data_IF_941602115910
#
_entry.id   IF_941602115910
#
_cell.length_a   1.000
_cell.length_b   1.000
_cell.length_c   1.000
_cell.angle_alpha   90.00
_cell.angle_beta   90.00
_cell.angle_gamma   90.00
#
_symmetry.space_group_name_H-M   'P 1'
#
loop_
_entity.id
_entity.type
_entity.pdbx_description
1 polymer ?
#
# COMPACT_ATOMS: atom_id res chain seq x y z
N UNK A 1 -7.98 2.32 -18.65
CA UNK A 1 -6.75 2.98 -18.16
C UNK A 1 -5.81 1.63 -18.62
N UNK A 2 -4.31 1.83 -19.08
CA UNK A 2 -3.62 0.90 -18.93
C UNK A 2 -3.04 0.61 -17.51
N UNK A 3 -2.83 -0.34 -17.14
CA UNK A 3 -1.80 -1.18 -16.12
C UNK A 3 -1.43 -0.14 -15.29
N UNK A 4 0.14 0.99 -16.48
CA UNK A 4 0.71 1.50 -15.72
C UNK A 4 0.28 2.71 -15.29
N UNK A 5 -0.81 3.36 -15.98
CA UNK A 5 -1.64 3.98 -15.35
C UNK A 5 -2.60 3.88 -14.12
N UNK A 6 -3.31 2.70 -13.90
CA UNK A 6 -3.64 2.27 -12.23
C UNK A 6 -2.62 2.10 -11.52
N UNK A 7 -1.23 1.45 -12.04
CA UNK A 7 0.00 1.35 -10.36
C UNK A 7 0.39 3.02 -10.51
N UNK A 8 0.64 4.01 -11.08
CA UNK A 8 0.95 5.05 -10.63
C UNK A 8 -0.19 5.87 -9.83
N UNK A 9 -1.10 5.77 -10.61
CA UNK A 9 -2.41 6.18 -9.50
C UNK A 9 -2.49 5.81 -7.98
N UNK A 10 -2.46 4.30 -7.89
CA UNK A 10 -2.54 3.96 -6.64
C UNK A 10 -0.86 4.82 -5.73
N UNK A 11 0.11 4.63 -6.53
CA UNK A 11 1.60 5.07 -5.88
C UNK A 11 0.98 6.78 -5.09
N UNK A 12 0.42 7.35 -6.54
CA UNK A 12 -0.18 8.56 -5.60
C UNK A 12 -0.88 8.38 -4.17
N UNK A 13 -1.69 7.59 -4.50
CA UNK A 13 -2.47 7.06 -2.78
C UNK A 13 -1.46 7.21 -1.81
N UNK A 14 -0.60 6.47 -1.78
CA UNK A 14 0.06 6.10 -0.74
C UNK A 14 0.98 6.71 -0.34
N UNK A 15 1.41 8.00 -1.32
CA UNK A 15 2.30 9.21 -1.61
C UNK A 15 1.41 10.19 0.05
N UNK A 16 -0.22 10.25 -0.80
CA UNK A 16 -1.34 10.87 0.17
C UNK A 16 -1.37 10.44 1.71
N UNK A 17 -1.23 9.11 1.74
CA UNK A 17 -1.23 8.42 2.79
C UNK A 17 -0.03 8.57 3.79
N UNK A 18 1.36 8.92 3.04
CA UNK A 18 2.45 9.00 3.65
C UNK A 18 2.40 10.12 4.57
N UNK A 19 1.70 11.24 3.89
CA UNK A 19 1.68 13.14 3.73
C UNK A 19 0.88 12.99 4.99
N UNK A 20 -0.21 12.37 4.58
CA UNK A 20 -1.20 12.16 5.65
C UNK A 20 -0.92 12.04 6.99
N UNK A 21 -0.16 10.97 7.36
CA UNK A 21 0.28 10.14 8.27
C UNK A 21 1.06 10.86 9.02
N UNK A 22 2.30 11.64 8.62
CA UNK A 22 3.27 12.52 8.68
C UNK A 22 2.71 14.17 9.59
N UNK A 23 1.69 14.95 8.49
CA UNK A 23 1.46 16.28 8.75
C UNK A 23 0.11 15.90 9.39
N UNK A 24 -1.50 14.97 9.47
CA UNK A 24 -2.33 14.95 10.62
C UNK A 24 -1.96 13.80 11.21
N UNK A 25 -1.58 12.83 11.69
CA UNK A 25 -1.24 12.56 12.89
C UNK A 25 -1.83 13.02 14.28
N UNK A 26 -2.58 12.05 14.96
CA UNK A 26 -2.51 12.66 16.47
C UNK A 26 -1.79 13.33 17.26
N UNK A 27 -0.02 13.35 16.83
CA UNK A 27 0.65 13.90 17.63
C UNK A 27 0.88 15.07 17.21
N UNK A 28 -0.30 15.80 15.96
CA UNK A 28 0.18 17.22 15.94
C UNK A 28 -0.99 17.96 15.34
N UNK A 29 -2.46 17.44 15.55
CA UNK A 29 -3.36 17.57 15.95
C UNK A 29 -3.95 17.66 17.66
N UNK A 30 -4.14 18.78 18.06
CA UNK A 30 -4.50 19.29 18.98
C UNK A 30 -5.50 18.78 19.96
N UNK A 31 -5.76 17.52 20.79
CA UNK A 31 -6.66 16.93 20.71
C UNK A 31 -7.28 17.79 22.55
N UNK A 32 -8.05 17.91 22.87
CA UNK A 32 -8.68 18.65 23.96
C UNK A 32 -9.42 17.77 25.11
N UNK A 33 -9.58 18.00 26.35
CA UNK A 33 -10.40 17.38 27.26
C UNK A 33 -9.58 16.02 27.32
N UNK A 34 -10.57 15.08 27.90
CA UNK A 34 -9.83 13.85 28.33
C UNK A 34 -9.02 13.05 27.52
N UNK A 35 -8.73 13.23 26.02
CA UNK A 35 -8.14 12.82 25.18
C UNK A 35 -6.73 13.30 25.50
N UNK A 36 -6.53 14.47 25.31
CA UNK A 36 -5.54 15.02 26.17
C UNK A 36 -4.65 14.65 27.57
N UNK A 37 -5.16 14.27 28.47
CA UNK A 37 -4.89 13.73 29.55
C UNK A 37 -4.77 12.22 28.98
N UNK A 38 -5.16 11.40 28.79
CA UNK A 38 -4.52 10.24 28.19
C UNK A 38 -3.37 10.17 27.27
N UNK A 39 -3.53 11.25 26.22
CA UNK A 39 -2.09 10.92 25.78
C UNK A 39 -0.97 11.34 26.58
N UNK A 40 -1.38 12.78 27.47
CA UNK A 40 0.00 13.21 28.51
C UNK A 40 0.43 11.96 29.56
N UNK A 41 -0.59 10.89 30.10
CA UNK A 41 -0.46 9.82 30.55
C UNK A 41 0.47 9.40 30.21
N UNK A 42 -0.15 8.52 28.68
CA UNK A 42 0.68 7.38 28.19
C UNK A 42 2.02 8.20 27.76
N UNK A 43 2.46 9.32 27.66
CA UNK A 43 3.73 9.78 27.50
C UNK A 43 4.43 10.40 28.46
N UNK A 44 4.26 9.87 29.65
CA UNK A 44 4.75 10.26 31.38
C UNK A 44 5.13 8.94 31.96
N UNK A 45 4.14 8.02 31.18
CA UNK A 45 4.72 7.01 31.98
C UNK A 45 5.31 5.71 31.30
N UNK A 46 6.59 5.67 31.49
CA UNK A 46 7.40 4.98 31.13
C UNK A 46 7.65 3.39 31.61
N UNK A 47 8.33 2.36 31.37
CA UNK A 47 8.41 0.84 31.59
C UNK A 47 9.30 0.61 30.61
N UNK A 48 10.11 -0.52 31.34
CA UNK A 48 11.36 -1.04 30.79
C UNK A 48 10.97 -2.25 29.71
N UNK A 49 11.41 -2.33 28.70
CA UNK A 49 11.51 -2.72 27.51
C UNK A 49 13.01 -3.02 26.98
N UNK A 50 13.18 -4.13 27.21
CA UNK A 50 14.89 -5.60 26.89
C UNK A 50 15.76 -3.96 27.49
N UNK A 51 15.75 -3.44 28.35
CA UNK A 51 16.95 -3.03 28.65
C UNK A 51 16.53 -1.25 28.07
N UNK A 52 15.83 -0.63 27.91
CA UNK A 52 15.25 0.64 27.39
C UNK A 52 14.09 1.25 27.55
N UNK A 53 14.13 2.55 28.47
CA UNK A 53 13.02 2.73 29.01
C UNK A 53 12.04 3.78 28.17
N UNK A 54 10.96 2.82 27.44
CA UNK A 54 9.94 3.83 26.88
C UNK A 54 8.41 3.76 27.33
N UNK A 55 8.01 4.86 26.47
CA UNK A 55 6.53 5.04 27.01
C UNK A 55 5.85 4.32 25.96
N UNK A 56 4.35 4.47 26.09
CA UNK A 56 3.29 3.90 25.24
C UNK A 56 3.02 5.06 23.95
N UNK A 57 3.55 6.42 24.27
CA UNK A 57 3.82 7.23 23.42
C UNK A 57 4.76 7.26 22.37
N UNK A 58 6.19 6.88 22.99
CA UNK A 58 6.75 6.35 21.85
C UNK A 58 6.74 5.49 21.02
N UNK A 59 6.14 4.17 21.36
CA UNK A 59 5.22 3.16 20.34
C UNK A 59 4.64 3.48 19.80
N UNK A 60 3.48 4.53 20.09
CA UNK A 60 2.52 4.94 18.86
C UNK A 60 3.43 6.07 17.75
N UNK A 61 4.14 7.08 18.06
CA UNK A 61 5.23 7.78 17.56
C UNK A 61 5.75 6.87 16.60
N UNK A 62 6.74 5.93 17.36
CA UNK A 62 7.40 5.32 16.01
C UNK A 62 7.01 4.23 15.09
N UNK A 63 5.64 4.01 15.53
CA UNK A 63 5.20 2.58 14.61
C UNK A 63 4.40 3.86 13.24
N UNK A 64 3.83 4.99 13.67
CA UNK A 64 3.53 5.92 12.93
C UNK A 64 4.40 6.04 12.13
N UNK A 65 5.70 6.57 12.32
CA UNK A 65 6.67 6.86 11.57
C UNK A 65 7.19 6.01 10.61
N UNK A 66 7.33 4.49 11.19
CA UNK A 66 7.09 3.02 10.24
C UNK A 66 6.43 3.36 9.23
N UNK A 67 4.75 3.63 9.38
CA UNK A 67 3.89 3.48 8.48
C UNK A 67 3.94 4.36 7.63
N UNK A 68 4.45 5.50 8.03
CA UNK A 68 4.48 6.44 6.93
C UNK A 68 6.06 6.45 5.49
N UNK A 69 7.00 5.91 6.48
CA UNK A 69 8.13 5.47 5.43
C UNK A 69 7.88 4.13 4.50
N UNK A 70 6.86 3.58 5.24
CA UNK A 70 5.94 2.20 4.56
C UNK A 70 5.55 2.45 3.07
N UNK A 71 4.24 4.13 3.43
CA UNK A 71 3.72 3.71 2.44
C UNK A 71 4.88 4.46 1.74
N UNK A 72 5.57 5.30 1.57
CA UNK A 72 6.80 5.60 0.75
C UNK A 72 7.07 4.77 -0.14
N UNK A 73 7.68 3.58 0.75
CA UNK A 73 8.07 2.79 0.20
C UNK A 73 6.97 1.68 -1.03
N UNK A 74 6.09 1.42 -0.51
CA UNK A 74 4.94 0.72 -1.69
C UNK A 74 4.94 1.99 -2.57
N UNK A 75 4.55 3.27 -2.60
CA UNK A 75 4.41 4.16 -3.49
C UNK A 75 5.12 3.98 -4.67
N UNK A 76 6.83 3.50 -3.89
CA UNK A 76 7.84 3.58 -4.97
C UNK A 76 7.92 2.58 -5.37
N UNK A 77 8.00 1.35 -5.22
CA UNK A 77 7.50 0.43 -6.14
C UNK A 77 6.49 0.28 -6.64
N UNK A 78 5.83 0.60 -6.72
CA UNK A 78 4.50 0.58 -7.36
C UNK A 78 4.77 1.55 -9.14
N UNK A 79 5.48 2.29 -8.10
CA UNK A 79 6.26 3.44 -9.79
C UNK A 79 6.82 2.51 -10.54
N UNK A 80 7.52 1.84 -9.42
CA UNK A 80 8.66 1.11 -10.43
C UNK A 80 7.93 -0.22 -11.27
N UNK A 81 7.32 -0.89 -10.68
CA UNK A 81 6.35 -1.74 -11.28
C UNK A 81 5.51 -1.04 -12.86
N UNK A 82 4.87 0.20 -12.43
CA UNK A 82 4.14 1.14 -13.75
C UNK A 82 5.43 0.94 -15.11
N UNK A 83 6.43 0.76 -14.43
CA UNK A 83 7.38 0.93 -15.44
C UNK A 83 7.35 -0.46 -16.75
N UNK A 84 7.36 -1.24 -15.53
CA UNK A 84 7.65 -2.79 -16.25
C UNK A 84 6.08 -3.20 -16.83
N UNK A 85 4.88 -3.02 -16.23
CA UNK A 85 3.64 -3.12 -16.45
C UNK A 85 3.51 -3.07 -18.29
N UNK A 86 2.91 -4.26 -18.84
CA UNK A 86 2.84 -4.65 -20.14
C UNK A 86 4.03 -4.96 -20.98
N UNK A 87 5.55 -4.51 -20.53
CA UNK A 87 6.61 -5.62 -21.00
C UNK A 87 6.48 -7.19 -20.69
N UNK A 88 7.76 -7.89 -21.47
CA UNK A 88 8.15 -9.17 -21.04
C UNK A 88 8.12 -10.23 -20.59
N UNK A 89 8.08 -9.21 -19.09
CA UNK A 89 8.09 -10.21 -17.92
C UNK A 89 7.05 -9.53 -17.10
N UNK A 90 6.29 -10.89 -16.84
CA UNK A 90 4.96 -10.73 -16.38
C UNK A 90 5.59 -10.42 -14.37
N UNK A 91 5.04 -9.26 -14.09
CA UNK A 91 4.52 -8.28 -12.42
C UNK A 91 3.51 -8.83 -12.11
N UNK A 92 3.03 -9.85 -12.66
CA UNK A 92 1.20 -10.45 -12.30
C UNK A 92 1.54 -11.32 -10.80
N UNK A 93 2.31 -12.01 -10.40
CA UNK A 93 2.45 -12.64 -8.89
C UNK A 93 2.89 -11.58 -7.84
N UNK A 94 3.84 -10.27 -8.32
CA UNK A 94 4.07 -9.43 -7.43
C UNK A 94 2.66 -8.57 -7.12
N UNK A 95 1.99 -8.24 -8.50
CA UNK A 95 0.89 -7.59 -8.01
C UNK A 95 -0.43 -7.99 -7.47
N UNK A 96 -0.34 -9.59 -7.31
CA UNK A 96 -1.49 -10.17 -6.34
C UNK A 96 -0.68 -10.26 -4.81
N UNK A 97 0.32 -10.37 -4.30
CA UNK A 97 0.77 -9.90 -3.31
C UNK A 97 0.49 -8.55 -2.71
N UNK A 98 0.44 -7.26 -3.15
CA UNK A 98 0.13 -6.63 -3.03
C UNK A 98 -1.29 -5.93 -2.81
N UNK A 99 -2.15 -6.62 -3.94
CA UNK A 99 -3.64 -7.14 -3.68
C UNK A 99 -3.92 -7.35 -2.30
N UNK A 100 -3.42 -9.22 -2.10
CA UNK A 100 -3.78 -9.70 -0.91
C UNK A 100 -3.42 -8.56 0.81
N UNK A 101 -2.38 -7.81 0.28
CA UNK A 101 -1.67 -7.29 1.62
C UNK A 101 -2.52 -5.58 1.98
N UNK A 102 -2.79 -5.49 0.38
CA UNK A 102 -3.82 -4.20 0.61
C UNK A 102 -5.43 -4.66 1.21
N UNK A 103 -6.06 -5.48 0.91
CA UNK A 103 -7.06 -6.24 1.45
C UNK A 103 -7.32 -5.98 3.13
N UNK A 104 -6.02 -6.94 3.16
CA UNK A 104 -6.26 -7.22 4.95
C UNK A 104 -5.42 -6.10 5.07
N UNK A 105 -4.62 -4.89 5.05
CA UNK A 105 -4.88 -3.46 5.15
C UNK A 105 -5.81 -2.48 4.89
N UNK A 106 -7.15 -2.81 4.01
CA UNK A 106 -8.19 -2.08 4.23
C UNK A 106 -9.06 -2.73 5.58
N UNK A 107 -9.25 -4.27 5.76
CA UNK A 107 -10.11 -4.46 6.51
C UNK A 107 -9.80 -4.44 8.01
N UNK A 108 -8.45 -4.36 8.27
CA UNK A 108 -7.51 -3.37 9.65
C UNK A 108 -8.31 -2.34 9.87
N UNK A 109 -8.14 -1.44 8.83
CA UNK A 109 -8.38 -0.18 8.79
C UNK A 109 -10.47 0.48 9.06
N UNK A 110 -10.96 -0.26 8.43
CA UNK A 110 -12.71 -0.82 9.20
C UNK A 110 -12.63 -1.27 9.89
N UNK A 111 -11.89 -1.92 10.83
CA UNK A 111 -11.65 -2.10 12.14
C UNK A 111 -11.55 -1.48 13.58
N UNK A 112 -10.57 -0.27 12.95
CA UNK A 112 -9.97 0.34 13.89
C UNK A 112 -9.66 1.67 13.45
N UNK A 113 -9.62 2.08 12.31
CA UNK A 113 -9.62 3.33 11.91
C UNK A 113 -11.24 4.35 11.50
N UNK A 114 -10.85 5.55 10.96
CA UNK A 114 -11.66 6.65 10.51
C UNK A 114 -11.70 6.57 8.88
N UNK A 115 -12.98 7.12 8.47
CA UNK A 115 -13.32 7.21 6.82
C UNK A 115 -11.89 7.41 6.36
N UNK A 116 -11.58 8.67 6.34
CA UNK A 116 -10.22 8.99 4.96
C UNK A 116 -9.53 7.63 4.67
N UNK A 117 -8.75 7.24 5.78
CA UNK A 117 -7.87 6.03 5.44
C UNK A 117 -8.37 4.94 5.03
N UNK A 118 -9.62 4.79 5.44
CA UNK A 118 -10.52 3.62 5.07
C UNK A 118 -10.66 3.66 3.50
N UNK A 119 -11.53 5.06 2.93
CA UNK A 119 -11.76 5.24 1.66
C UNK A 119 -10.62 5.08 0.92
N UNK A 120 -9.45 5.47 0.86
CA UNK A 120 -8.12 5.60 0.35
C UNK A 120 -7.47 4.30 0.40
N UNK A 121 -7.41 3.38 0.98
CA UNK A 121 -7.48 2.17 1.33
C UNK A 121 -8.16 0.82 0.18
N UNK A 122 -9.44 1.58 0.29
CA UNK A 122 -10.36 0.61 -0.66
C UNK A 122 -10.33 0.67 -2.19
N UNK A 123 -9.84 2.68 -2.17
CA UNK A 123 -9.47 3.17 -3.38
C UNK A 123 -8.23 2.43 -4.42
N UNK A 124 -7.17 2.17 -3.49
CA UNK A 124 -6.38 1.73 -3.73
C UNK A 124 -6.02 -0.08 -4.16
N UNK A 125 -6.94 -0.61 -3.32
CA UNK A 125 -7.02 -1.78 -3.87
C UNK A 125 -7.56 -2.22 -4.72
N UNK A 126 -8.84 -1.24 -5.09
CA UNK A 126 -9.51 -1.60 -6.69
C UNK A 126 -8.73 -0.60 -7.30
N UNK A 127 -7.38 -0.44 -7.81
CA UNK A 127 -6.73 -0.27 -8.55
C UNK A 127 -5.91 -1.26 -8.74
N UNK A 128 -5.14 -1.99 -7.89
CA UNK A 128 -4.08 -2.80 -7.38
C UNK A 128 -4.84 -4.03 -7.97
N UNK A 129 -6.27 -4.13 -7.79
CA UNK A 129 -6.80 -5.79 -8.62
C UNK A 129 -7.49 -5.12 -9.45
N UNK A 130 -8.05 -4.11 -10.35
CA UNK A 130 -7.89 -3.81 -11.57
C UNK A 130 -6.31 -4.04 -12.60
N UNK A 131 -5.69 -3.39 -12.21
CA UNK A 131 -4.31 -3.44 -12.29
C UNK A 131 -3.28 -5.05 -12.68
N UNK A 132 -3.75 -6.02 -11.65
CA UNK A 132 -3.57 -7.54 -11.63
C UNK A 132 -4.41 -8.45 -12.25
N UNK A 133 -5.64 -7.87 -13.10
CA UNK A 133 -6.54 -8.74 -13.90
C UNK A 133 -5.98 -8.16 -15.49
N UNK A 134 -5.35 -6.85 -16.25
CA UNK A 134 -5.01 -6.82 -16.51
C UNK A 134 -3.63 -7.46 -17.48
N UNK A 135 -2.42 -7.64 -16.44
CA UNK A 135 -1.54 -8.16 -16.64
C UNK A 135 -2.14 -9.40 -16.65
N UNK A 136 -3.07 -10.31 -16.36
CA UNK A 136 -3.10 -11.78 -16.48
C UNK A 136 -3.81 -11.22 -17.89
N UNK A 137 -4.66 -11.11 -18.56
CA UNK A 137 -4.79 -10.89 -19.52
C UNK A 137 -3.94 -10.83 -20.87
N UNK A 138 -2.99 -9.62 -20.41
CA UNK A 138 -2.16 -9.65 -21.73
C UNK A 138 -0.94 -10.69 -22.01
N UNK A 139 -0.77 -11.37 -20.91
CA UNK A 139 0.22 -12.78 -20.97
C UNK A 139 -1.24 -13.74 -21.36
N UNK A 140 -1.28 -14.09 -21.46
CA UNK A 140 -2.33 -15.17 -22.13
C UNK A 140 -2.29 -14.94 -23.62
N UNK A 141 -2.63 -13.35 -23.92
CA UNK A 141 -2.50 -13.26 -25.49
C UNK A 141 -0.72 -13.45 -26.15
N UNK A 142 -0.50 -13.38 -25.63
CA UNK A 142 0.67 -13.26 -26.06
C UNK A 142 1.62 -14.60 -26.42
N UNK A 143 1.08 -15.38 -25.24
CA UNK A 143 1.37 -17.08 -25.32
C UNK A 143 0.62 -17.97 -26.96
N UNK A 144 -0.59 -17.40 -26.17
CA UNK A 144 -1.73 -17.87 -27.51
C UNK A 144 -1.13 -16.98 -29.24
N UNK A 145 -0.86 -16.46 -29.64
CA UNK A 145 0.37 -15.74 -30.38
C UNK A 145 1.41 -16.42 -30.99
N UNK A 146 2.36 -17.18 -29.52
CA UNK A 146 3.46 -17.58 -30.21
C UNK A 146 3.46 -19.09 -30.55
N UNK A 147 2.21 -19.43 -30.02
CA UNK A 147 1.73 -20.88 -30.15
C UNK A 147 1.27 -21.22 -32.00
N UNK A 148 0.42 -20.13 -32.13
CA UNK A 148 0.18 -19.80 -33.95
C UNK A 148 0.97 -19.78 -34.57
N UNK A 149 1.74 -18.96 -34.35
CA UNK A 149 3.22 -18.67 -35.21
C UNK A 149 3.99 -20.40 -35.14
N UNK A 150 4.13 -20.77 -34.09
CA UNK A 150 5.26 -22.42 -34.27
C UNK A 150 4.30 -23.38 -35.28
N UNK A 151 3.16 -23.02 -34.70
CA UNK A 151 2.12 -24.25 -35.85
C UNK A 151 2.36 -24.08 -37.18
N UNK A 152 2.22 -22.48 -37.38
CA UNK A 152 1.99 -22.33 -38.77
C UNK A 152 3.62 -22.30 -39.55
N UNK A 153 4.78 -22.58 -38.97
CA UNK A 153 6.09 -23.01 -39.25
C UNK A 153 6.03 -24.69 -39.39
N UNK A 154 5.61 -25.65 -38.81
CA UNK A 154 5.51 -26.37 -38.80
C UNK A 154 4.61 -27.44 -40.16
N UNK A 155 3.85 -26.81 -40.42
CA UNK A 155 2.68 -27.10 -41.58
C UNK A 155 3.63 -26.54 -43.11
N UNK A 156 5.07 -25.71 -43.18
CA UNK A 156 5.39 -25.24 -44.06
C UNK A 156 6.80 -26.69 -44.47
#
# INVERSE_FOLDING_TARGET
>A
MSSARLLRTAAVIFLLFAIGHWFFSPWLIGVNGQAREALSAAAKTNYPVFGFMRSYWDFHVGFGHMAGVTFIMEAALLWLLARMAGGASSIKGLLGVFVVANVAIAALQVAYFFWPPIILSVLATALLTMAWFREGGAGAYSSRMANDRSGRRADA
#
